data_IF_367603071456
#
_entry.id   IF_367603071456
#
_cell.length_a   1.000
_cell.length_b   1.000
_cell.length_c   1.000
_cell.angle_alpha   90.00
_cell.angle_beta   90.00
_cell.angle_gamma   90.00
#
_symmetry.space_group_name_H-M   'P 1'
#
loop_
_entity.id
_entity.type
_entity.pdbx_description
1 polymer ?
#
# COMPACT_ATOMS: atom_id res chain seq x y z
N UNK A 1 3.01 -2.69 16.89
CA UNK A 1 2.11 -3.55 15.69
C UNK A 1 0.95 -3.04 16.50
N UNK A 2 0.67 -2.96 17.34
CA UNK A 2 -0.52 -2.72 17.90
C UNK A 2 -1.14 -1.35 17.83
N UNK A 3 0.00 -0.41 16.99
CA UNK A 3 -0.94 1.41 16.80
C UNK A 3 -1.46 1.02 15.47
N UNK A 4 -1.25 0.40 14.89
CA UNK A 4 -2.19 0.35 13.00
C UNK A 4 -3.69 0.07 13.17
N UNK A 5 -3.35 -1.52 14.28
CA UNK A 5 -5.34 -1.88 14.40
C UNK A 5 -6.23 -0.84 15.07
N UNK A 6 -5.49 0.08 15.69
CA UNK A 6 -6.41 1.25 16.85
C UNK A 6 -6.13 2.45 15.99
N UNK A 7 -5.11 2.79 14.95
CA UNK A 7 -5.46 3.67 14.30
C UNK A 7 -6.15 4.46 13.30
N UNK A 8 -7.25 5.65 14.08
CA UNK A 8 -8.19 6.00 13.50
C UNK A 8 -7.60 6.39 11.87
N UNK A 9 -7.75 6.89 10.60
CA UNK A 9 -7.70 6.99 9.36
C UNK A 9 -8.68 7.67 8.69
N UNK A 10 -8.61 9.05 8.16
CA UNK A 10 -9.58 9.43 7.24
C UNK A 10 -9.23 9.02 6.01
N UNK A 11 -10.13 8.83 5.72
CA UNK A 11 -9.81 9.08 4.12
C UNK A 11 -8.89 10.42 3.17
N UNK A 12 -7.82 10.21 2.68
CA UNK A 12 -7.29 11.32 2.01
C UNK A 12 -8.06 12.37 1.02
N UNK A 13 -8.00 13.98 1.55
CA UNK A 13 -8.84 14.70 0.47
C UNK A 13 -8.10 14.74 -0.63
N UNK A 14 -8.55 15.37 -1.61
CA UNK A 14 -7.97 14.94 -3.24
C UNK A 14 -7.34 16.65 -3.20
N UNK A 15 -7.57 17.77 -2.13
CA UNK A 15 -6.73 19.07 -2.42
C UNK A 15 -5.71 18.74 -2.50
N UNK A 16 -4.93 17.95 -2.02
CA UNK A 16 -3.30 18.37 -1.66
C UNK A 16 -2.15 18.27 -3.32
N UNK A 17 -1.46 19.59 -3.09
CA UNK A 17 -0.76 19.82 -4.33
C UNK A 17 -0.05 18.75 -5.27
N UNK A 18 0.62 17.77 -4.44
CA UNK A 18 1.43 16.83 -5.08
C UNK A 18 0.47 15.76 -5.20
N UNK A 19 0.87 15.06 -6.81
CA UNK A 19 0.36 13.80 -6.64
C UNK A 19 0.66 12.99 -6.00
N UNK A 20 2.09 12.37 -5.97
CA UNK A 20 3.24 11.99 -4.86
C UNK A 20 2.72 11.79 -3.87
N UNK A 21 2.42 13.32 -2.73
CA UNK A 21 1.71 12.83 -1.19
C UNK A 21 0.36 12.79 -1.68
N UNK A 22 -0.79 12.77 -2.36
CA UNK A 22 -1.67 12.07 -2.08
C UNK A 22 -1.94 10.54 -2.79
N UNK A 23 -1.15 10.11 -3.32
CA UNK A 23 -0.83 8.98 -3.65
C UNK A 23 -0.21 7.74 -2.03
N UNK A 24 0.30 8.69 -1.46
CA UNK A 24 1.08 8.23 -0.01
C UNK A 24 0.14 8.16 0.74
N UNK A 25 -0.69 9.16 1.17
CA UNK A 25 -1.77 9.23 2.04
C UNK A 25 -2.89 8.13 1.51
N UNK A 26 -3.31 8.06 0.34
CA UNK A 26 -4.42 6.91 0.05
C UNK A 26 -3.39 5.56 0.07
N UNK A 27 -2.37 5.27 -0.22
CA UNK A 27 -1.36 4.07 0.24
C UNK A 27 -1.97 3.98 1.42
N UNK A 28 -1.47 5.25 2.88
CA UNK A 28 -1.48 4.62 3.86
C UNK A 28 -2.41 4.18 4.79
N UNK A 29 -3.73 4.92 3.98
CA UNK A 29 -5.56 4.61 4.35
C UNK A 29 -5.58 3.47 4.07
N UNK A 30 -5.40 2.92 2.87
CA UNK A 30 -5.83 1.86 2.02
C UNK A 30 -4.86 0.67 3.40
N UNK A 31 -3.82 0.72 3.50
CA UNK A 31 -2.90 -0.21 4.31
C UNK A 31 -3.54 -0.75 5.30
N UNK A 32 -4.16 0.37 6.10
CA UNK A 32 -4.36 0.36 7.51
C UNK A 32 -5.60 -0.05 7.76
N UNK A 33 -6.59 0.44 6.97
CA UNK A 33 -8.27 -0.02 6.50
C UNK A 33 -7.81 -1.73 5.81
N UNK A 34 -6.85 -2.16 5.57
CA UNK A 34 -6.89 -3.62 5.18
C UNK A 34 -6.11 -4.62 6.25
N UNK A 35 -5.21 -3.75 7.30
CA UNK A 35 -4.90 -4.36 8.53
C UNK A 35 -6.08 -4.57 9.10
N UNK A 36 -6.43 -3.48 9.58
CA UNK A 36 -7.72 -3.19 10.53
C UNK A 36 -8.57 -4.50 10.01
N UNK A 37 -9.29 -4.69 8.85
CA UNK A 37 -9.98 -5.78 8.38
C UNK A 37 -9.69 -7.08 8.36
N UNK A 38 -7.92 -7.65 8.03
CA UNK A 38 -7.98 -8.98 8.19
C UNK A 38 -7.99 -9.07 9.71
N UNK A 39 -6.94 -8.03 10.89
CA UNK A 39 -7.42 -8.02 12.37
C UNK A 39 -8.70 -8.82 12.67
N UNK A 40 -9.75 -8.15 11.94
CA UNK A 40 -11.36 -8.02 12.53
C UNK A 40 -12.19 -9.68 12.77
N UNK A 41 -11.62 -9.63 11.31
CA UNK A 41 -11.49 -10.81 10.33
C UNK A 41 -11.00 -12.38 11.09
N UNK A 42 -9.89 -12.33 11.52
CA UNK A 42 -8.92 -13.10 12.09
C UNK A 42 -9.33 -13.57 13.94
N UNK A 43 -10.06 -12.12 14.62
CA UNK A 43 -10.22 -11.85 16.17
C UNK A 43 -11.71 -13.11 15.89
N UNK A 44 -12.70 -12.36 14.84
CA UNK A 44 -14.21 -13.33 14.77
C UNK A 44 -14.12 -14.75 14.56
N UNK A 45 -13.10 -15.19 13.72
CA UNK A 45 -12.43 -16.51 13.62
C UNK A 45 -12.38 -17.30 14.97
N UNK A 46 -11.38 -16.70 15.68
CA UNK A 46 -10.96 -16.80 17.30
C UNK A 46 -12.26 -16.67 18.10
N UNK A 47 -13.02 -15.79 17.98
CA UNK A 47 -14.29 -15.99 19.05
C UNK A 47 -15.10 -17.38 18.43
N UNK A 48 -14.95 -17.56 17.63
CA UNK A 48 -15.71 -18.70 17.03
C UNK A 48 -15.61 -19.94 17.60
N UNK A 49 -14.02 -20.24 17.33
CA UNK A 49 -13.29 -21.12 17.80
C UNK A 49 -13.26 -21.40 19.87
N UNK A 50 -13.37 -20.38 20.23
CA UNK A 50 -13.44 -20.24 21.19
C UNK A 50 -15.17 -20.47 21.96
N UNK A 51 -15.87 -20.43 21.36
CA UNK A 51 -17.29 -20.90 21.53
C UNK A 51 -17.89 -19.41 21.73
N UNK A 52 -17.80 -17.93 21.61
CA UNK A 52 -18.21 -17.01 22.57
C UNK A 52 -19.04 -16.22 21.51
N UNK A 53 -18.94 -16.81 20.36
CA UNK A 53 -19.84 -16.04 19.29
C UNK A 53 -20.35 -17.16 18.02
N UNK A 54 -21.62 -17.24 17.57
CA UNK A 54 -21.81 -18.34 16.34
C UNK A 54 -20.96 -17.87 15.29
N UNK A 55 -20.77 -19.00 14.52
CA UNK A 55 -20.19 -19.01 13.49
C UNK A 55 -21.38 -18.52 12.34
N UNK A 56 -20.76 -17.35 11.03
CA UNK A 56 -21.50 -16.85 10.18
C UNK A 56 -21.11 -17.42 9.12
N UNK A 57 -21.89 -17.14 7.73
CA UNK A 57 -21.35 -17.48 6.77
C UNK A 57 -19.83 -16.93 6.13
N UNK A 58 -19.60 -15.59 6.26
CA UNK A 58 -18.68 -15.25 6.34
C UNK A 58 -17.06 -15.62 7.25
N UNK A 59 -17.59 -15.97 8.43
CA UNK A 59 -16.72 -16.31 8.96
C UNK A 59 -16.37 -18.25 8.44
N UNK A 60 -16.90 -18.82 7.71
CA UNK A 60 -17.06 -20.07 7.52
C UNK A 60 -15.94 -20.03 5.94
N UNK A 61 -16.58 -19.22 5.44
CA UNK A 61 -15.58 -18.83 4.25
C UNK A 61 -14.08 -18.69 4.64
N UNK A 62 -14.28 -17.51 5.30
CA UNK A 62 -12.84 -17.39 5.92
C UNK A 62 -11.94 -18.45 6.38
N UNK A 63 -12.49 -19.29 6.98
CA UNK A 63 -12.31 -20.46 7.65
C UNK A 63 -11.62 -21.91 6.81
N UNK A 64 -12.90 -21.66 5.34
CA UNK A 64 -12.63 -22.76 4.66
C UNK A 64 -11.31 -22.71 3.78
N UNK A 65 -10.80 -21.14 3.28
CA UNK A 65 -9.42 -20.79 2.59
C UNK A 65 -8.42 -20.87 3.61
N UNK A 66 -8.59 -20.68 4.69
CA UNK A 66 -7.32 -20.80 6.20
C UNK A 66 -7.16 -22.04 5.58
N UNK A 67 -8.06 -23.19 6.25
CA UNK A 67 -7.75 -24.46 5.87
C UNK A 67 -7.21 -24.74 4.64
N UNK A 68 -8.07 -24.61 3.31
CA UNK A 68 -7.16 -24.84 2.48
C UNK A 68 -5.74 -24.27 1.97
N UNK A 69 -5.21 -23.85 2.96
CA UNK A 69 -3.63 -22.87 2.95
C UNK A 69 -3.74 -21.64 2.11
N UNK A 70 -5.15 -20.95 1.20
CA UNK A 70 -5.36 -20.03 0.62
C UNK A 70 -5.40 -18.90 0.84
N UNK A 71 -5.14 -17.46 0.40
CA UNK A 71 -5.27 -16.59 0.78
C UNK A 71 -6.78 -16.63 0.16
N UNK A 72 -8.24 -15.48 1.72
CA UNK A 72 -9.35 -15.47 1.73
C UNK A 72 -9.70 -14.63 0.48
N UNK A 73 -10.57 -14.69 -0.14
CA UNK A 73 -11.22 -13.88 -1.42
C UNK A 73 -11.16 -12.44 -0.73
N UNK A 74 -11.89 -12.22 0.37
CA UNK A 74 -11.83 -10.69 0.27
C UNK A 74 -10.63 -9.92 1.43
N UNK A 75 -9.54 -10.38 0.88
CA UNK A 75 -8.49 -10.02 1.50
C UNK A 75 -7.98 -9.61 0.29
N UNK A 76 -7.62 -10.74 -0.32
CA UNK A 76 -6.90 -10.51 -2.37
C UNK A 76 -7.63 -9.64 -2.69
N UNK A 77 -9.28 -9.10 -2.54
CA UNK A 77 -10.02 -8.33 -3.05
C UNK A 77 -9.40 -6.93 -3.00
N UNK A 78 -8.89 -7.08 -1.74
CA UNK A 78 -8.23 -5.51 -1.09
C UNK A 78 -7.20 -5.24 -1.95
N UNK A 79 -5.51 -5.93 -1.64
CA UNK A 79 -4.60 -6.32 -1.92
C UNK A 79 -4.62 -7.29 -2.70
N UNK A 80 -3.85 -7.86 -4.28
CA UNK A 80 -3.68 -8.98 -4.55
C UNK A 80 -2.60 -9.09 -4.25
N UNK A 81 -2.47 -10.17 -3.07
CA UNK A 81 -0.73 -10.32 -2.76
C UNK A 81 -0.51 -12.24 -2.76
N UNK A 82 0.68 -12.54 -2.11
CA UNK A 82 0.81 -14.28 -2.19
C UNK A 82 -0.60 -14.83 -2.26
N UNK A 83 -0.61 -15.88 -2.80
CA UNK A 83 -1.52 -17.06 -2.25
C UNK A 83 -1.32 -17.97 -1.14
N UNK A 84 -0.13 -17.62 -0.58
CA UNK A 84 0.37 -18.33 0.61
C UNK A 84 -0.54 -17.51 1.92
N UNK A 85 -1.06 -17.76 3.27
CA UNK A 85 -1.93 -16.81 3.69
C UNK A 85 -0.47 -16.23 4.85
N UNK A 86 -0.12 -17.32 5.10
CA UNK A 86 1.32 -16.52 6.21
C UNK A 86 2.17 -15.67 5.26
N UNK A 87 2.50 -15.56 3.88
CA UNK A 87 3.25 -14.61 2.95
C UNK A 87 2.54 -13.48 3.26
N UNK A 88 1.07 -13.65 2.82
CA UNK A 88 0.53 -12.55 2.85
C UNK A 88 0.15 -11.81 3.59
N UNK A 89 -0.25 -12.20 5.14
CA UNK A 89 0.19 -11.66 6.10
C UNK A 89 1.55 -11.09 6.96
N UNK A 90 2.45 -11.43 6.29
CA UNK A 90 3.87 -10.85 6.29
C UNK A 90 3.88 -9.49 5.67
N UNK A 91 3.69 -9.86 4.31
CA UNK A 91 3.81 -8.62 2.82
C UNK A 91 3.05 -7.90 3.44
N UNK A 92 1.69 -8.11 3.68
CA UNK A 92 1.19 -6.97 4.58
C UNK A 92 1.54 -5.99 6.09
N UNK A 93 1.96 -6.84 6.68
CA UNK A 93 2.33 -6.10 7.54
C UNK A 93 3.82 -5.07 7.06
N UNK A 94 4.85 -5.57 6.49
CA UNK A 94 6.25 -4.98 5.83
C UNK A 94 5.89 -3.93 5.34
N UNK A 95 4.78 -4.03 4.24
CA UNK A 95 4.14 -2.87 3.51
C UNK A 95 4.03 -1.96 4.30
N UNK A 96 2.63 -1.84 5.47
CA UNK A 96 2.34 -1.14 6.20
C UNK A 96 3.11 -0.34 7.07
N UNK A 97 4.18 -1.34 7.62
CA UNK A 97 4.70 0.03 8.28
C UNK A 97 6.08 0.21 7.31
N UNK A 98 6.48 0.00 6.06
CA UNK A 98 7.36 1.02 5.41
C UNK A 98 6.12 2.02 4.82
N UNK A 99 5.40 2.13 4.02
CA UNK A 99 4.18 2.95 3.86
C UNK A 99 4.42 4.34 5.29
N UNK A 100 4.42 4.37 6.81
CA UNK A 100 4.54 4.90 7.93
C UNK A 100 6.05 5.82 7.21
N UNK A 101 6.60 5.37 6.87
CA UNK A 101 8.15 6.23 6.62
C UNK A 101 8.14 6.51 5.14
N UNK A 102 7.26 5.98 4.30
CA UNK A 102 7.12 6.88 2.95
C UNK A 102 6.70 7.94 3.79
N UNK A 103 5.61 8.03 4.25
CA UNK A 103 4.59 9.10 4.63
C UNK A 103 5.31 10.19 5.55
N UNK A 104 6.17 10.01 6.16
CA UNK A 104 7.12 10.62 7.02
C UNK A 104 8.07 11.54 6.34
N UNK A 105 8.29 10.69 5.17
CA UNK A 105 9.72 11.18 4.02
C UNK A 105 8.68 12.26 2.80
N UNK A 106 7.46 11.98 2.61
CA UNK A 106 6.84 12.88 1.83
C UNK A 106 6.35 14.00 2.25
N UNK A 107 6.14 14.18 3.49
CA UNK A 107 5.49 15.57 4.11
C UNK A 107 6.59 16.10 4.41
N UNK A 108 7.99 15.53 4.47
CA UNK A 108 9.21 16.26 4.65
C UNK A 108 9.65 17.15 3.21
N UNK A 109 9.24 16.46 1.92
CA UNK A 109 9.84 16.34 0.87
C UNK A 109 10.75 16.31 0.31
N UNK A 110 11.57 15.08 0.93
CA UNK A 110 13.07 14.56 1.28
C UNK A 110 12.68 12.88 0.07
N UNK A 111 11.51 12.33 0.26
CA UNK A 111 11.57 11.48 -0.43
C UNK A 111 12.31 10.76 -1.53
N UNK A 112 12.07 11.57 -2.78
CA UNK A 112 12.84 11.31 -3.83
C UNK A 112 14.67 11.71 -3.87
N UNK A 113 15.05 12.23 -2.63
CA UNK A 113 16.23 12.36 -2.27
C UNK A 113 16.94 10.89 -1.76
N UNK A 114 16.33 10.09 -1.44
CA UNK A 114 16.95 8.22 -0.79
C UNK A 114 16.57 7.48 -2.28
N UNK A 115 17.01 6.46 -1.94
CA UNK A 115 16.58 5.36 -2.44
C UNK A 115 15.57 4.57 -2.33
N UNK A 116 14.31 4.21 -3.39
CA UNK A 116 13.18 3.72 -3.17
C UNK A 116 12.87 2.08 -3.09
N UNK A 117 12.91 1.52 -2.40
CA UNK A 117 12.18 -0.06 -2.68
C UNK A 117 10.93 0.05 -3.50
N UNK A 118 10.21 -0.61 -4.41
CA UNK A 118 8.84 -0.50 -4.97
C UNK A 118 8.43 -1.76 -4.85
N UNK A 119 9.06 -2.01 -4.06
CA UNK A 119 8.73 -3.45 -3.11
C UNK A 119 7.59 -3.25 -1.82
N UNK A 120 7.72 -2.53 -1.06
CA UNK A 120 7.50 -1.49 -0.40
C UNK A 120 5.82 -0.52 -0.80
N UNK A 121 5.38 -0.87 -1.71
CA UNK A 121 4.46 -0.27 -1.96
C UNK A 121 2.92 -1.09 -2.13
N UNK A 122 1.97 -0.95 -2.14
CA UNK A 122 0.76 -2.51 -2.73
C UNK A 122 0.50 -1.86 -4.22
N UNK A 123 0.72 -0.50 -4.96
CA UNK A 123 0.23 -0.24 -5.87
C UNK A 123 1.23 0.49 -6.75
N UNK A 124 2.76 0.05 -6.66
CA UNK A 124 3.74 0.65 -7.69
C UNK A 124 3.75 1.08 -9.11
N UNK A 125 2.64 0.91 -9.82
CA UNK A 125 2.50 0.78 -10.98
C UNK A 125 1.30 2.49 -10.84
N UNK A 126 0.75 3.01 -9.56
CA UNK A 126 0.03 3.89 -9.03
C UNK A 126 1.58 5.28 -8.66
N UNK A 127 1.82 4.92 -8.30
CA UNK A 127 2.95 5.43 -7.84
C UNK A 127 3.91 6.12 -8.82
N UNK A 128 4.52 5.44 -10.15
CA UNK A 128 5.05 5.88 -11.31
C UNK A 128 4.02 6.74 -11.85
N UNK A 129 2.87 6.38 -12.16
CA UNK A 129 1.72 6.99 -13.12
C UNK A 129 1.81 8.96 -11.86
N UNK A 130 1.72 8.81 -10.55
CA UNK A 130 2.00 9.84 -9.55
C UNK A 130 3.35 10.53 -9.82
N UNK A 131 4.35 9.91 -10.11
CA UNK A 131 5.78 10.62 -10.38
C UNK A 131 5.85 11.07 -11.74
N UNK A 132 5.59 10.32 -12.76
CA UNK A 132 4.97 10.93 -14.14
C UNK A 132 4.13 12.68 -14.27
N UNK A 133 3.17 12.39 -13.32
CA UNK A 133 2.20 13.60 -12.98
C UNK A 133 2.89 14.97 -12.37
N UNK A 134 3.93 14.86 -11.54
CA UNK A 134 4.65 15.46 -10.90
C UNK A 134 5.61 16.27 -11.71
N UNK A 135 6.55 15.14 -12.57
CA UNK A 135 7.44 15.16 -13.50
C UNK A 135 7.28 16.08 -14.50
N UNK A 136 5.41 15.79 -15.37
CA UNK A 136 4.85 16.95 -16.06
C UNK A 136 4.26 18.48 -15.56
N UNK A 137 4.04 18.15 -14.32
CA UNK A 137 3.91 19.39 -13.65
C UNK A 137 5.00 20.27 -13.36
N UNK A 138 6.10 19.88 -13.09
CA UNK A 138 7.68 20.56 -12.89
C UNK A 138 8.19 21.00 -14.17
N UNK A 139 7.79 20.60 -14.88
CA UNK A 139 8.19 20.78 -16.68
C UNK A 139 7.68 21.59 -17.30
N UNK A 140 6.39 22.07 -16.94
CA UNK A 140 4.82 22.47 -17.40
C UNK A 140 5.07 22.08 -19.06
N UNK A 141 5.09 20.26 -18.97
CA UNK A 141 4.35 19.38 -20.37
C UNK A 141 3.56 19.05 -20.21
N UNK A 142 2.86 18.28 -21.27
CA UNK A 142 1.87 17.43 -21.26
C UNK A 142 2.22 16.45 -20.80
N UNK A 143 1.71 15.33 -19.57
CA UNK A 143 1.94 13.93 -19.73
C UNK A 143 2.40 13.17 -20.65
N UNK A 144 1.12 13.28 -21.53
CA UNK A 144 1.25 12.44 -22.53
C UNK A 144 2.82 12.35 -23.70
N UNK A 145 3.68 13.54 -23.12
CA UNK A 145 4.46 13.72 -23.86
C UNK A 145 5.68 12.86 -23.09
N UNK A 146 5.45 12.03 -21.71
CA UNK A 146 6.97 12.02 -21.15
C UNK A 146 7.07 10.42 -21.49
N UNK A 147 8.27 9.96 -21.50
CA UNK A 147 8.28 8.30 -21.92
C UNK A 147 9.28 7.63 -19.95
N UNK A 148 8.89 6.90 -19.91
CA UNK A 148 9.71 6.24 -18.34
C UNK A 148 11.19 5.55 -18.86
N UNK A 149 12.24 6.05 -18.36
CA UNK A 149 13.32 5.26 -18.94
C UNK A 149 14.02 5.29 -17.57
N UNK A 150 14.95 3.58 -17.49
CA UNK A 150 15.61 3.87 -16.48
C UNK A 150 17.53 3.15 -17.41
N UNK A 151 18.43 3.27 -16.44
CA UNK A 151 19.62 3.35 -16.72
C UNK A 151 20.46 3.09 -15.81
N UNK A 152 21.33 1.67 -16.18
CA UNK A 152 22.99 1.03 -15.44
C UNK A 152 23.56 2.29 -15.34
N UNK A 153 23.91 2.75 -16.57
CA UNK A 153 24.53 3.16 -17.01
C UNK A 153 25.09 4.80 -16.04
N UNK A 154 24.43 5.07 -15.24
CA UNK A 154 24.44 6.30 -14.71
C UNK A 154 23.41 7.14 -14.78
N UNK A 155 23.30 8.73 -14.19
CA UNK A 155 22.37 9.67 -14.74
C UNK A 155 22.34 9.92 -15.62
N UNK A 156 20.90 9.75 -15.91
CA UNK A 156 20.15 10.40 -17.55
C UNK A 156 20.12 11.94 -17.09
N UNK A 157 21.15 12.38 -18.97
CA UNK A 157 21.29 14.13 -18.22
C UNK A 157 20.27 14.79 -18.49
N UNK A 158 18.91 14.04 -19.23
CA UNK A 158 17.86 15.03 -19.36
C UNK A 158 16.67 15.01 -18.42
N UNK A 159 16.73 14.13 -17.32
CA UNK A 159 15.81 13.48 -16.50
C UNK A 159 16.23 15.60 -15.04
N UNK A 160 15.14 15.65 -14.98
CA UNK A 160 14.92 16.81 -14.14
C UNK A 160 14.35 16.42 -13.02
N UNK A 161 13.77 15.49 -12.52
CA UNK A 161 13.62 14.40 -11.26
C UNK A 161 13.93 13.22 -11.16
N UNK A 162 15.00 13.53 -10.17
CA UNK A 162 16.01 12.20 -10.02
C UNK A 162 15.72 11.58 -8.73
N UNK A 163 15.41 9.93 -9.08
CA UNK A 163 15.21 9.17 -7.99
C UNK A 163 16.84 8.69 -7.81
N UNK A 164 17.46 8.89 -6.27
CA UNK A 164 18.81 8.28 -5.90
C UNK A 164 19.18 7.03 -6.36
#
# INVERSE_FOLDING_TARGET
NSNLIHQKVSPPNDRQGSPILSFILLEQYNAIRLVQSVHQSLAALSKVIRGTTLLSSEVQKLASALLNQKCPLIWQNKWEGPEDPLQYLRGLVARALAIQNWVDKAEKQILLSDTLDLSELFHPDTFLNALRQETARAMGHSVDSLKFVASWKGRLQEAKLQIK
#
